data_IF_289690886326
#
_entry.id   IF_289690886326
#
_cell.length_a   1.000
_cell.length_b   1.000
_cell.length_c   1.000
_cell.angle_alpha   90.00
_cell.angle_beta   90.00
_cell.angle_gamma   90.00
#
_symmetry.space_group_name_H-M   'P 1'
#
loop_
_entity.id
_entity.type
_entity.pdbx_description
1 polymer ?
#
# COMPACT_ATOMS: atom_id res chain seq x y z
N UNK A 1 -26.54 29.24 13.76
CA UNK A 1 -26.61 28.87 12.13
C UNK A 1 -25.38 28.44 11.28
N UNK A 2 -24.10 28.60 11.57
CA UNK A 2 -22.59 28.21 10.88
C UNK A 2 -22.67 27.03 11.34
N UNK A 3 -22.69 26.12 11.62
CA UNK A 3 -22.82 24.31 12.33
C UNK A 3 -23.33 24.01 11.10
N UNK A 4 -24.60 24.26 11.19
CA UNK A 4 -25.23 23.05 10.13
C UNK A 4 -24.94 23.82 9.22
N UNK A 5 -25.10 24.71 8.36
CA UNK A 5 -24.27 25.10 6.80
C UNK A 5 -23.53 24.21 6.66
N UNK A 6 -22.35 24.17 7.54
CA UNK A 6 -21.21 23.41 7.62
C UNK A 6 -21.17 21.71 7.45
N UNK A 7 -22.17 21.15 8.46
CA UNK A 7 -22.59 19.94 8.58
C UNK A 7 -23.68 19.57 6.92
N UNK A 8 -24.19 20.26 6.45
CA UNK A 8 -24.58 19.93 5.28
C UNK A 8 -23.93 20.38 4.37
N UNK A 9 -22.90 21.08 4.13
CA UNK A 9 -21.69 20.92 3.37
C UNK A 9 -20.87 20.17 2.72
N UNK A 10 -20.71 19.10 4.22
CA UNK A 10 -20.24 17.98 4.12
C UNK A 10 -20.93 16.95 3.78
N UNK A 11 -21.89 16.78 4.08
CA UNK A 11 -22.87 16.05 3.14
C UNK A 11 -23.14 16.38 1.60
N UNK A 12 -23.04 17.30 1.12
CA UNK A 12 -23.20 17.46 -0.07
C UNK A 12 -22.01 17.23 -1.06
N UNK A 13 -21.05 17.41 -0.08
CA UNK A 13 -19.47 16.97 -0.29
C UNK A 13 -19.39 15.10 -0.62
N UNK A 14 -19.83 14.66 0.34
CA UNK A 14 -19.62 12.97 0.49
C UNK A 14 -20.63 12.14 -0.65
N UNK A 15 -21.96 12.97 -1.22
CA UNK A 15 -22.46 12.75 -1.71
C UNK A 15 -22.04 12.82 -2.80
N UNK A 16 -21.73 13.81 -4.07
CA UNK A 16 -20.82 14.17 -5.07
C UNK A 16 -19.43 13.47 -4.91
N UNK A 17 -18.75 12.85 -4.04
CA UNK A 17 -18.11 12.19 -4.09
C UNK A 17 -18.23 10.95 -5.00
N UNK A 18 -19.07 10.28 -3.65
CA UNK A 18 -19.96 9.11 -4.00
C UNK A 18 -20.15 8.86 -5.02
N UNK A 19 -20.80 10.06 -5.80
CA UNK A 19 -21.44 10.03 -7.31
C UNK A 19 -20.48 9.89 -8.26
N UNK A 20 -19.17 10.36 -8.64
CA UNK A 20 -18.09 10.22 -8.63
C UNK A 20 -17.40 8.99 -9.06
N UNK A 21 -16.96 8.28 -7.63
CA UNK A 21 -16.95 7.12 -7.76
C UNK A 21 -17.38 5.73 -8.46
N UNK A 22 -18.81 5.95 -8.74
CA UNK A 22 -19.88 5.26 -8.86
C UNK A 22 -19.91 5.50 -10.48
N UNK A 23 -19.66 6.69 -11.02
CA UNK A 23 -19.11 6.76 -12.57
C UNK A 23 -18.05 6.21 -13.05
N UNK A 24 -17.23 6.44 -12.23
CA UNK A 24 -15.95 6.04 -12.84
C UNK A 24 -15.73 4.26 -12.70
N UNK A 25 -15.92 3.68 -11.39
CA UNK A 25 -16.62 2.33 -11.56
C UNK A 25 -17.28 2.04 -12.87
N UNK A 26 -18.26 2.63 -13.03
CA UNK A 26 -18.94 2.33 -14.29
C UNK A 26 -18.36 2.71 -15.85
N UNK A 27 -16.82 3.49 -15.56
CA UNK A 27 -16.74 3.97 -16.87
C UNK A 27 -15.08 2.97 -16.98
N UNK A 28 -14.75 2.75 -15.48
CA UNK A 28 -13.41 1.49 -15.25
C UNK A 28 -13.75 0.40 -14.70
N UNK A 29 -14.31 -0.74 -15.45
CA UNK A 29 -14.74 -2.29 -15.26
C UNK A 29 -14.07 -2.76 -14.14
N UNK A 30 -12.77 -2.85 -14.03
CA UNK A 30 -11.80 -3.01 -13.01
C UNK A 30 -11.33 -2.52 -11.77
N UNK A 31 -12.36 -1.42 -12.04
CA UNK A 31 -12.22 -0.88 -10.31
C UNK A 31 -13.55 -0.68 -9.31
N UNK A 32 -13.18 -1.52 -8.39
CA UNK A 32 -13.79 -2.21 -7.79
C UNK A 32 -13.83 -1.19 -5.94
N UNK A 33 -14.83 -0.17 -5.45
CA UNK A 33 -14.96 -0.01 -4.24
C UNK A 33 -15.87 0.07 -3.46
N UNK A 34 -15.53 -0.53 -2.40
CA UNK A 34 -16.74 -1.47 -1.75
C UNK A 34 -17.68 0.00 -1.09
N UNK A 35 -18.80 -0.21 -0.91
CA UNK A 35 -19.68 0.78 -0.38
C UNK A 35 -19.30 1.85 0.82
N UNK A 36 -18.86 0.75 1.93
CA UNK A 36 -18.40 1.16 2.81
C UNK A 36 -17.32 1.96 3.39
N UNK A 37 -16.19 2.01 2.09
CA UNK A 37 -15.22 2.42 1.80
C UNK A 37 -15.29 4.16 2.18
N UNK A 38 -14.26 4.61 2.33
CA UNK A 38 -14.01 6.68 2.52
C UNK A 38 -14.70 6.64 1.17
N UNK A 39 -15.28 7.65 0.78
CA UNK A 39 -15.77 8.48 0.01
C UNK A 39 -14.49 9.72 -0.48
N UNK A 40 -13.67 9.63 0.28
CA UNK A 40 -12.05 10.47 0.11
C UNK A 40 -11.51 9.71 -1.37
N UNK A 41 -11.65 8.20 -1.34
CA UNK A 41 -11.38 7.88 -3.00
C UNK A 41 -11.35 8.83 -4.35
N UNK A 42 -12.53 9.52 -4.03
CA UNK A 42 -12.96 9.95 -5.36
C UNK A 42 -11.77 11.62 -5.52
N UNK A 43 -10.66 11.27 -4.72
CA UNK A 43 -9.70 12.31 -4.91
C UNK A 43 -8.47 11.56 -5.10
N UNK A 44 -8.62 10.50 -5.27
CA UNK A 44 -7.53 9.43 -5.77
C UNK A 44 -7.44 9.39 -7.28
N UNK A 45 -6.38 8.81 -7.79
CA UNK A 45 -5.66 8.42 -9.16
C UNK A 45 -5.75 7.57 -9.42
N UNK A 46 -6.52 6.87 -10.38
CA UNK A 46 -6.67 5.40 -11.00
C UNK A 46 -6.42 5.63 -12.68
N UNK A 47 -5.23 4.77 -12.42
CA UNK A 47 -4.61 4.33 -13.77
C UNK A 47 -4.86 2.97 -14.09
N UNK A 48 -5.98 2.47 -14.31
CA UNK A 48 -6.00 0.93 -15.22
C UNK A 48 -5.67 0.92 -16.53
N UNK A 49 -4.95 0.37 -16.83
CA UNK A 49 -4.79 -0.79 -18.29
C UNK A 49 -5.91 -2.16 -18.53
N UNK A 50 -6.26 -2.61 -19.66
CA UNK A 50 -7.40 -3.35 -19.98
C UNK A 50 -6.76 -4.24 -19.33
N UNK A 51 -7.59 -5.16 -18.51
CA UNK A 51 -7.78 -6.40 -17.55
C UNK A 51 -7.20 -6.06 -16.09
N UNK A 52 -6.53 -4.72 -15.86
CA UNK A 52 -6.25 -5.21 -14.34
C UNK A 52 -7.98 -4.21 -13.52
N UNK A 53 -7.08 -5.43 -12.43
CA UNK A 53 -8.24 -4.89 -11.26
C UNK A 53 -7.60 -4.66 -10.12
N UNK A 54 -8.24 -2.95 -10.09
CA UNK A 54 -8.29 -2.77 -8.06
C UNK A 54 -9.08 -2.93 -7.06
N UNK A 55 -9.55 -3.66 -6.30
CA UNK A 55 -10.35 -3.71 -4.81
C UNK A 55 -10.04 -3.09 -4.00
N UNK A 56 -10.92 -2.45 -3.23
CA UNK A 56 -10.92 -1.16 -2.70
C UNK A 56 -11.70 -1.86 -1.42
N UNK A 57 -11.02 -2.85 -0.41
CA UNK A 57 -12.13 -3.21 1.17
C UNK A 57 -13.13 -2.27 1.75
N UNK A 58 -14.05 -2.70 2.65
CA UNK A 58 -15.07 -2.27 3.64
C UNK A 58 -13.72 -1.58 4.54
N UNK A 59 -14.08 -0.22 4.81
CA UNK A 59 -14.17 0.35 5.93
C UNK A 59 -12.61 1.01 5.33
N UNK A 60 -12.28 0.81 4.42
CA UNK A 60 -10.77 1.32 3.55
C UNK A 60 -11.17 3.04 3.82
N UNK A 61 -10.05 3.44 4.56
CA UNK A 61 -10.31 5.07 4.43
C UNK A 61 -8.78 5.50 3.95
N UNK A 62 -8.99 6.74 3.57
CA UNK A 62 -7.93 7.93 3.01
C UNK A 62 -8.25 9.37 3.21
N UNK A 63 -7.39 10.27 2.82
CA UNK A 63 -7.84 11.65 3.21
C UNK A 63 -8.21 12.22 1.39
N UNK A 64 -8.60 13.13 1.62
CA UNK A 64 -9.48 14.10 0.51
C UNK A 64 -8.30 14.57 0.30
N UNK A 65 -6.97 14.09 -0.56
CA UNK A 65 -5.91 15.02 -0.56
C UNK A 65 -5.94 14.66 -2.70
N UNK A 66 -6.25 15.80 -3.53
CA UNK A 66 -6.00 15.69 -4.96
C UNK A 66 -4.53 14.71 -5.13
N UNK A 67 -4.92 13.47 -6.45
CA UNK A 67 -3.77 12.64 -6.61
C UNK A 67 -2.80 12.83 -5.68
N UNK A 68 -2.89 12.98 -4.22
CA UNK A 68 -1.80 12.47 -3.46
C UNK A 68 -2.13 10.63 -3.18
N UNK A 69 -3.26 10.11 -3.96
CA UNK A 69 -3.39 8.59 -3.28
C UNK A 69 -3.01 8.06 -4.68
N UNK A 70 -2.11 7.00 -5.21
CA UNK A 70 -2.01 6.93 -6.62
C UNK A 70 -2.17 5.58 -7.32
N UNK A 71 -2.93 4.47 -7.48
CA UNK A 71 -3.16 3.48 -8.18
C UNK A 71 -2.46 3.81 -9.70
N UNK A 72 -1.16 3.17 -10.26
CA UNK A 72 -1.08 2.65 -11.67
C UNK A 72 -0.78 0.99 -11.78
N UNK A 73 -1.93 0.57 -12.53
CA UNK A 73 -2.21 -0.78 -13.12
C UNK A 73 -1.91 -0.97 -14.36
N UNK A 74 -1.02 -1.66 -14.92
CA UNK A 74 -0.88 -2.01 -15.91
C UNK A 74 -1.58 -3.28 -16.26
N UNK A 75 -1.43 -3.88 -17.25
CA UNK A 75 -2.32 -4.68 -17.63
C UNK A 75 -2.37 -6.04 -17.37
N UNK A 76 -3.14 -6.78 -17.16
CA UNK A 76 -4.25 -7.67 -16.46
C UNK A 76 -3.35 -7.99 -14.43
N UNK A 77 -3.06 -6.83 -14.20
CA UNK A 77 -2.26 -6.55 -12.67
C UNK A 77 -3.71 -6.67 -12.03
N UNK A 78 -3.30 -6.98 -11.14
CA UNK A 78 -4.35 -6.94 -9.44
C UNK A 78 -3.80 -6.17 -8.53
N UNK A 79 -4.61 -5.27 -7.36
CA UNK A 79 -4.31 -4.80 -6.45
C UNK A 79 -5.74 -4.89 -5.72
N UNK A 80 -5.34 -5.50 -4.40
CA UNK A 80 -6.42 -5.63 -3.17
C UNK A 80 -5.67 -4.88 -2.37
N UNK A 81 -6.85 -4.11 -1.34
CA UNK A 81 -6.86 -3.34 -0.33
C UNK A 81 -7.84 -3.91 0.46
N UNK A 82 -7.29 -4.51 1.88
CA UNK A 82 -8.27 -4.91 2.33
C UNK A 82 -8.74 -4.40 3.05
N UNK A 83 -10.07 -5.01 4.19
CA UNK A 83 -10.94 -4.29 5.00
C UNK A 83 -10.05 -3.60 6.04
N UNK A 84 -10.62 -1.99 6.00
CA UNK A 84 -10.32 -1.29 7.64
C UNK A 84 -8.58 -0.68 6.85
N UNK A 85 -8.18 -1.14 5.84
CA UNK A 85 -6.93 -0.56 5.90
C UNK A 85 -6.87 0.63 5.46
N UNK A 86 -5.66 1.77 6.47
CA UNK A 86 -5.85 3.51 5.98
C UNK A 86 -4.52 3.34 5.17
N UNK A 87 -5.15 4.10 4.02
CA UNK A 87 -3.90 4.76 2.64
C UNK A 87 -3.92 6.25 3.45
N UNK A 88 -3.03 6.94 4.25
CA UNK A 88 -2.59 7.91 4.89
C UNK A 88 -1.73 8.67 3.46
N UNK A 89 -2.16 10.01 3.69
CA UNK A 89 -1.55 10.77 2.34
C UNK A 89 -1.39 11.80 2.87
N UNK A 90 -1.67 12.68 4.36
CA UNK A 90 -1.42 13.78 5.04
C UNK A 90 0.50 13.94 4.84
N UNK A 91 0.82 12.98 5.18
CA UNK A 91 2.31 12.95 5.31
C UNK A 91 3.07 12.68 4.03
N UNK A 92 2.76 12.59 2.73
CA UNK A 92 3.32 12.34 1.93
C UNK A 92 2.68 11.69 0.54
N UNK A 93 3.13 11.45 -0.33
CA UNK A 93 2.68 10.75 -1.91
C UNK A 93 2.33 9.07 -1.37
N UNK A 94 1.31 8.54 -1.96
CA UNK A 94 1.22 7.08 -1.71
C UNK A 94 0.88 6.43 -2.83
N UNK A 95 2.28 5.86 -3.40
CA UNK A 95 1.83 5.17 -4.79
C UNK A 95 2.08 3.44 -4.85
N UNK A 96 0.77 3.09 -5.33
CA UNK A 96 1.02 1.49 -6.09
C UNK A 96 1.21 1.24 -7.11
N UNK A 97 1.62 0.84 -7.74
CA UNK A 97 2.41 0.26 -8.87
C UNK A 97 2.34 -0.93 -9.19
N UNK A 98 1.63 -1.40 -10.16
CA UNK A 98 1.31 -3.09 -10.36
C UNK A 98 1.71 -3.22 -11.61
N UNK A 99 3.12 -3.85 -12.19
CA UNK A 99 3.02 -3.75 -13.81
C UNK A 99 2.45 -4.82 -14.54
N UNK A 100 2.69 -5.49 -15.59
CA UNK A 100 1.61 -6.36 -16.59
C UNK A 100 1.69 -7.57 -15.49
N UNK A 101 0.26 -8.65 -15.24
CA UNK A 101 -0.21 -9.57 -14.95
C UNK A 101 0.76 -9.47 -13.32
N UNK A 102 1.14 -8.52 -12.11
CA UNK A 102 1.43 -8.69 -11.04
C UNK A 102 0.78 -8.51 -10.59
N UNK A 103 0.77 -8.83 -8.77
CA UNK A 103 -0.02 -8.56 -7.72
C UNK A 103 0.26 -8.02 -6.32
N UNK A 104 -0.22 -7.06 -6.13
CA UNK A 104 -0.35 -6.52 -4.76
C UNK A 104 -1.21 -6.24 -4.03
N UNK A 105 -1.14 -7.46 -2.77
CA UNK A 105 -2.24 -7.70 -1.59
C UNK A 105 -1.97 -6.68 -0.78
N UNK A 106 -2.56 -6.11 0.06
CA UNK A 106 -2.73 -5.49 1.29
C UNK A 106 -3.56 -5.63 2.58
N UNK A 107 -2.99 -6.67 3.50
CA UNK A 107 -3.81 -7.44 4.05
C UNK A 107 -5.02 -6.03 5.36
N UNK A 108 -6.32 -6.67 5.66
CA UNK A 108 -7.03 -6.22 6.62
C UNK A 108 -6.17 -5.33 7.71
N UNK A 109 -6.27 -4.21 8.19
CA UNK A 109 -6.40 -3.54 9.39
C UNK A 109 -4.84 -2.57 9.06
N UNK A 110 -4.04 -2.55 8.01
CA UNK A 110 -2.57 -2.65 7.36
C UNK A 110 -3.07 -0.65 7.24
N UNK A 111 -1.75 -0.02 7.50
CA UNK A 111 -1.33 1.30 7.72
C UNK A 111 -0.24 1.58 6.46
N UNK A 112 -0.47 2.34 5.88
CA UNK A 112 0.36 2.93 4.68
C UNK A 112 0.54 4.27 4.49
N UNK A 113 1.02 4.90 4.97
CA UNK A 113 1.48 6.57 5.23
C UNK A 113 2.47 6.95 4.42
N UNK A 114 2.29 7.51 3.13
CA UNK A 114 2.89 8.01 1.98
C UNK A 114 4.31 7.19 1.59
N UNK A 115 3.74 6.12 1.02
CA UNK A 115 4.71 5.15 0.97
C UNK A 115 4.48 4.54 -0.45
N UNK A 116 5.56 4.09 -1.00
CA UNK A 116 5.83 3.37 -2.43
C UNK A 116 5.65 1.80 -2.69
N UNK A 117 4.85 1.15 -3.33
CA UNK A 117 4.63 -0.07 -3.45
C UNK A 117 4.98 -0.39 -4.90
N UNK A 118 5.71 -1.01 -5.43
CA UNK A 118 5.95 -1.26 -6.76
C UNK A 118 6.17 -2.89 -7.17
N UNK A 119 5.32 -3.16 -7.87
CA UNK A 119 5.36 -5.13 -8.12
C UNK A 119 5.39 -5.31 -9.63
N UNK A 120 6.47 -6.15 -9.91
CA UNK A 120 6.30 -6.50 -11.22
C UNK A 120 6.10 -8.23 -11.08
N UNK A 121 5.93 -9.08 -10.21
CA UNK A 121 5.59 -9.91 -9.91
C UNK A 121 4.53 -9.98 -8.76
N UNK A 122 5.09 -10.04 -7.48
CA UNK A 122 3.71 -9.63 -6.23
C UNK A 122 4.34 -9.52 -5.48
N UNK A 123 3.86 -8.44 -4.58
CA UNK A 123 3.85 -7.27 -3.13
C UNK A 123 2.88 -8.20 -2.63
N UNK A 124 2.81 -8.60 -0.90
CA UNK A 124 2.31 -9.41 0.12
C UNK A 124 2.56 -8.14 1.07
N UNK A 125 1.70 -7.91 1.41
CA UNK A 125 1.87 -7.37 2.88
C UNK A 125 0.43 -8.34 3.66
N UNK A 126 1.20 -8.66 4.91
CA UNK A 126 0.20 -8.92 6.14
C UNK A 126 -1.00 -8.52 6.65
N UNK A 127 -1.97 -8.42 7.71
CA UNK A 127 -3.30 -8.10 7.99
C UNK A 127 -1.89 -6.93 9.56
N UNK A 128 -2.60 -5.83 9.94
CA UNK A 128 -2.03 -5.18 10.72
C UNK A 128 -0.60 -4.84 10.26
N UNK A 129 -0.55 -4.85 9.40
CA UNK A 129 1.30 -4.48 8.98
C UNK A 129 1.21 -2.88 8.49
N UNK A 130 2.31 -2.65 9.18
CA UNK A 130 2.39 -0.83 9.15
C UNK A 130 3.24 -0.93 8.30
N UNK A 131 3.10 0.50 7.32
CA UNK A 131 4.40 0.54 6.62
C UNK A 131 4.35 2.06 6.26
N UNK A 132 5.46 3.09 7.18
CA UNK A 132 5.87 3.79 7.37
C UNK A 132 6.34 5.14 6.69
N UNK A 133 6.43 6.33 6.58
CA UNK A 133 5.96 7.44 5.54
C UNK A 133 7.64 7.21 4.85
N UNK A 134 7.71 7.48 3.92
CA UNK A 134 9.02 7.51 2.48
C UNK A 134 8.94 6.10 2.14
N UNK A 135 8.52 4.90 2.99
CA UNK A 135 9.35 3.29 2.49
C UNK A 135 9.02 3.09 1.24
N UNK A 136 9.95 1.83 0.51
CA UNK A 136 9.51 1.75 -0.27
C UNK A 136 9.26 0.38 -0.19
N UNK A 137 8.94 -0.64 -1.59
CA UNK A 137 8.68 -1.74 -1.56
C UNK A 137 9.08 -2.36 -2.88
N UNK A 138 10.11 -2.85 -3.39
CA UNK A 138 10.11 -2.89 -4.92
C UNK A 138 10.49 -4.27 -4.75
N UNK A 139 9.61 -5.65 -5.72
CA UNK A 139 9.84 -6.87 -5.72
C UNK A 139 10.53 -7.00 -7.14
N UNK A 140 11.03 -5.69 -7.74
CA UNK A 140 11.98 -5.92 -8.72
C UNK A 140 13.61 -5.10 -8.52
N UNK A 141 14.71 -5.21 -10.05
CA UNK A 141 15.32 -3.90 -9.66
C UNK A 141 15.22 -2.95 -10.72
N UNK A 142 14.00 -2.34 -11.09
CA UNK A 142 13.16 -2.10 -11.86
C UNK A 142 14.11 -1.73 -13.24
N UNK A 143 15.26 -1.97 -13.33
CA UNK A 143 16.40 -1.82 -14.51
C UNK A 143 17.01 -3.03 -14.83
N UNK A 144 17.39 -3.27 -16.10
CA UNK A 144 18.69 -3.87 -16.44
C UNK A 144 20.13 -3.44 -15.52
N UNK A 145 21.01 -3.98 -15.29
CA UNK A 145 22.25 -3.53 -14.80
C UNK A 145 22.70 -3.45 -16.29
N UNK A 146 22.89 -4.22 -16.69
CA UNK A 146 23.49 -4.03 -18.38
C UNK A 146 23.12 -4.97 -19.31
N UNK A 147 24.22 -5.62 -20.72
CA UNK A 147 23.40 -6.53 -21.63
C UNK A 147 23.48 -7.68 -21.15
N UNK A 148 24.33 -8.33 -20.07
CA UNK A 148 24.33 -9.49 -19.18
C UNK A 148 23.61 -9.96 -18.06
N UNK A 149 23.25 -8.47 -17.49
CA UNK A 149 22.41 -8.87 -16.25
C UNK A 149 20.82 -8.03 -16.60
N UNK A 150 19.80 -8.71 -17.25
CA UNK A 150 18.41 -8.30 -17.40
C UNK A 150 18.27 -8.08 -15.81
N UNK A 151 17.31 -7.13 -15.56
CA UNK A 151 16.18 -7.14 -14.39
C UNK A 151 15.77 -8.38 -14.10
N UNK A 152 15.66 -8.32 -12.67
CA UNK A 152 15.42 -9.39 -11.92
C UNK A 152 14.13 -8.99 -11.10
N UNK A 153 13.35 -9.77 -10.72
CA UNK A 153 11.80 -9.58 -9.98
C UNK A 153 12.11 -11.35 -9.53
N UNK A 154 11.87 -10.90 -8.16
CA UNK A 154 11.15 -11.71 -7.27
C UNK A 154 10.37 -11.37 -6.15
N UNK A 155 9.04 -12.12 -5.99
CA UNK A 155 8.14 -11.85 -4.70
C UNK A 155 8.74 -11.34 -3.56
N UNK A 156 8.25 -10.19 -2.98
CA UNK A 156 8.05 -10.15 -1.63
C UNK A 156 6.78 -10.05 -0.87
N UNK A 157 6.88 -10.76 0.44
CA UNK A 157 6.14 -11.49 1.22
C UNK A 157 6.38 -10.83 2.95
N UNK A 158 5.37 -9.70 3.51
CA UNK A 158 5.24 -9.03 4.38
C UNK A 158 4.39 -9.55 5.59
N UNK A 159 4.83 -10.26 6.47
CA UNK A 159 3.91 -10.95 7.91
C UNK A 159 3.00 -9.73 7.92
N UNK A 160 2.44 -10.83 9.08
CA UNK A 160 1.20 -10.36 9.49
C UNK A 160 1.98 -9.07 10.82
N UNK A 161 0.84 -8.42 11.43
CA UNK A 161 1.71 -7.35 12.43
C UNK A 161 3.38 -7.00 12.37
N UNK A 162 3.81 -6.50 11.05
CA UNK A 162 4.98 -6.06 11.13
C UNK A 162 4.99 -4.77 10.98
N UNK A 163 6.52 -4.11 11.71
CA UNK A 163 6.27 -2.58 11.29
C UNK A 163 7.38 -2.02 10.42
N UNK A 164 7.09 -2.23 9.24
CA UNK A 164 8.20 -1.00 8.99
C UNK A 164 8.20 0.19 8.82
N UNK A 165 9.51 0.71 10.08
CA UNK A 165 9.39 2.12 9.95
C UNK A 165 10.02 3.41 9.01
N UNK A 166 9.68 4.26 8.99
CA UNK A 166 9.85 5.39 8.00
C UNK A 166 11.53 5.32 7.32
N UNK A 167 11.48 5.44 5.87
CA UNK A 167 12.64 5.68 5.06
C UNK A 167 13.16 4.24 4.66
N UNK A 168 12.62 3.72 5.31
CA UNK A 168 12.93 2.03 4.95
C UNK A 168 13.14 1.58 3.17
N UNK A 169 13.65 0.80 3.09
CA UNK A 169 13.76 0.36 1.18
C UNK A 169 13.59 -2.07 1.59
N UNK A 170 12.33 -2.16 1.25
CA UNK A 170 12.53 -3.39 1.11
C UNK A 170 12.74 -3.87 -0.19
N UNK A 171 13.61 -4.94 -0.28
CA UNK A 171 13.98 -5.40 -2.04
C UNK A 171 13.43 -6.61 -2.02
N UNK A 172 13.37 -6.99 -3.44
CA UNK A 172 12.82 -7.88 -4.06
C UNK A 172 13.77 -9.54 -3.10
N UNK A 173 12.65 -10.18 -3.10
CA UNK A 173 12.84 -11.77 -2.61
C UNK A 173 12.93 -11.99 -1.14
N UNK A 174 12.46 -10.24 -0.29
CA UNK A 174 12.78 -10.47 0.78
C UNK A 174 11.39 -10.88 0.94
N UNK A 175 11.71 -12.02 2.84
CA UNK A 175 10.32 -12.07 3.10
C UNK A 175 10.70 -11.59 4.51
N UNK A 176 9.61 -11.05 5.35
CA UNK A 176 9.80 -10.46 6.46
C UNK A 176 8.67 -11.04 7.62
N UNK A 177 9.26 -12.38 8.67
CA UNK A 177 8.03 -12.85 9.11
C UNK A 177 7.48 -12.02 9.97
N UNK A 178 5.92 -12.25 10.87
CA UNK A 178 5.35 -11.82 11.49
C UNK A 178 5.74 -11.17 12.92
N UNK A 179 5.42 -10.51 13.21
CA UNK A 179 5.76 -9.28 14.43
C UNK A 179 6.93 -9.16 14.47
N UNK A 180 7.51 -8.83 13.23
CA UNK A 180 9.09 -8.17 13.06
C UNK A 180 9.02 -6.08 13.12
N UNK A 181 9.85 -5.95 13.14
CA UNK A 181 10.15 -4.39 13.58
C UNK A 181 11.34 -4.12 12.23
N UNK A 182 11.48 -3.33 11.46
CA UNK A 182 11.91 -2.98 10.54
C UNK A 182 12.43 -1.37 10.96
N UNK A 183 13.54 -1.15 11.88
CA UNK A 183 13.78 0.28 11.68
C UNK A 183 14.06 1.28 11.07
N UNK A 184 14.30 2.66 11.38
CA UNK A 184 13.62 3.83 9.95
C UNK A 184 15.51 3.91 9.60
N UNK A 185 14.97 3.76 8.17
CA UNK A 185 16.40 4.33 7.05
C UNK A 185 16.73 2.62 6.98
N UNK A 186 16.44 1.42 7.20
CA UNK A 186 16.95 0.59 6.55
C UNK A 186 17.18 0.06 5.45
N UNK A 187 17.65 -0.91 4.78
CA UNK A 187 17.99 -1.71 3.51
C UNK A 187 17.97 -2.51 3.72
N UNK A 188 16.60 -3.77 3.29
CA UNK A 188 16.35 -4.28 3.53
C UNK A 188 16.77 -5.40 2.59
N UNK A 189 17.67 -6.22 2.38
CA UNK A 189 18.57 -7.04 1.09
C UNK A 189 18.38 -8.55 1.65
N UNK A 190 17.89 -9.24 2.54
CA UNK A 190 18.05 -10.37 2.87
C UNK A 190 15.98 -10.77 4.30
N UNK A 191 15.87 -11.99 4.25
CA UNK A 191 14.66 -12.03 4.80
C UNK A 191 15.03 -11.55 6.08
N UNK A 192 14.18 -11.19 6.96
CA UNK A 192 13.82 -11.16 8.46
C UNK A 192 12.90 -11.94 8.93
N UNK A 193 13.58 -13.07 10.10
CA UNK A 193 12.86 -13.95 11.04
C UNK A 193 11.35 -13.32 11.21
N UNK A 194 10.61 -14.06 11.81
CA UNK A 194 9.38 -13.65 12.81
C UNK A 194 9.82 -12.59 14.08
N UNK A 195 9.24 -12.23 14.89
CA UNK A 195 9.51 -11.92 16.11
C UNK A 195 11.25 -11.12 16.41
N UNK A 196 11.72 -10.30 14.82
CA UNK A 196 12.75 -9.91 15.05
C UNK A 196 12.82 -7.91 14.82
N UNK A 197 13.52 -7.71 15.19
CA UNK A 197 13.90 -6.22 15.32
C UNK A 197 14.96 -5.58 14.72
N UNK A 198 15.12 -5.78 13.14
CA UNK A 198 16.09 -5.63 12.06
C UNK A 198 16.38 -3.92 11.89
N UNK A 199 17.68 -3.62 11.48
CA UNK A 199 18.02 -1.87 10.89
C UNK A 199 19.12 -1.98 10.73
N UNK A 200 19.34 -0.95 9.72
CA UNK A 200 20.62 -0.45 9.52
C UNK A 200 20.87 -0.54 7.52
N UNK A 201 21.99 -0.36 7.59
CA UNK A 201 21.64 -0.51 5.82
C UNK A 201 23.25 -1.65 5.18
N UNK A 202 23.25 -2.71 5.07
CA UNK A 202 22.08 -3.46 4.92
C UNK A 202 21.12 -4.03 6.05
N UNK A 203 20.05 -3.75 6.55
CA UNK A 203 19.46 -4.24 7.62
C UNK A 203 19.86 -5.75 8.23
N UNK A 204 20.34 -5.83 9.27
CA UNK A 204 20.71 -7.19 10.38
C UNK A 204 19.66 -7.19 11.57
N UNK A 205 19.40 -8.53 11.81
CA UNK A 205 18.83 -8.63 13.01
C UNK A 205 19.66 -7.90 14.13
N UNK A 206 18.75 -7.63 15.14
CA UNK A 206 19.43 -6.82 16.06
C UNK A 206 18.98 -7.09 18.03
N UNK A 207 17.98 -7.67 17.61
CA UNK A 207 17.02 -8.10 19.03
C UNK A 207 15.56 -8.93 18.58
N UNK A 208 15.08 -10.08 19.89
CA UNK A 208 13.79 -10.23 19.39
C UNK A 208 12.89 -9.20 19.70
N UNK A 209 11.60 -9.14 18.87
CA UNK A 209 10.26 -8.29 19.17
C UNK A 209 8.95 -9.86 20.09
N UNK A 210 8.40 -8.84 20.75
CA UNK A 210 7.41 -9.65 21.38
C UNK A 210 5.97 -9.93 20.19
N UNK A 211 5.40 -10.35 20.48
CA UNK A 211 3.54 -10.26 19.91
C UNK A 211 3.17 -9.09 20.16
N UNK A 212 3.31 -8.88 19.03
CA UNK A 212 2.74 -7.33 18.42
C UNK A 212 1.33 -7.18 18.15
N UNK A 213 0.58 -8.11 18.51
CA UNK A 213 -0.72 -8.51 17.97
C UNK A 213 -1.80 -7.30 18.91
N UNK A 214 -1.20 -6.84 19.96
CA UNK A 214 -2.24 -5.90 20.86
C UNK A 214 -1.27 -4.56 20.72
N UNK A 215 -0.44 -3.98 20.21
CA UNK A 215 0.35 -2.89 19.68
C UNK A 215 -0.36 -2.22 18.74
N UNK A 216 -0.98 -0.91 19.78
CA UNK A 216 -1.83 0.31 18.53
C UNK A 216 -1.00 1.18 17.40
#
# INVERSE_FOLDING_TARGET
MRFRAFVLFLKALRAYDRARLRLRMRLQPGLHIHPDASSNFAAARFSLEPGATLRIGPGAVTERRRGALRFDLRAGATVEVGERVWLRTDGGELHIAAFEGASIEIGADGFLNGATLSAKRRVRLGRHTFVGLGSRVFDSDQHDFDAERPEQAAPVEIGDHVWIAADTTVLRGVSIGDHSVVGTRSLVTRDVAAHTLAYGSPATARASVGDRSRTR
#
